data_IF_440661553192
#
_entry.id   IF_440661553192
#
_cell.length_a   1.000
_cell.length_b   1.000
_cell.length_c   1.000
_cell.angle_alpha   90.00
_cell.angle_beta   90.00
_cell.angle_gamma   90.00
#
_symmetry.space_group_name_H-M   'P 1'
#
loop_
_entity.id
_entity.type
_entity.pdbx_description
1 polymer ?
#
# COMPACT_ATOMS: atom_id res chain seq x y z
N UNK A 1 -2.37 5.04 -28.51
CA UNK A 1 -2.27 4.14 -27.38
C UNK A 1 -3.29 3.64 -27.19
N UNK A 2 -2.96 2.36 -26.70
CA UNK A 2 -4.26 1.25 -25.73
C UNK A 2 -4.22 2.17 -24.55
N UNK A 3 -5.38 2.56 -24.25
CA UNK A 3 -5.88 2.86 -22.89
C UNK A 3 -6.41 2.08 -22.09
N UNK A 4 -6.17 0.84 -22.19
CA UNK A 4 -6.51 -0.17 -21.70
C UNK A 4 -5.37 -1.45 -21.30
N UNK A 5 -5.66 -1.73 -19.37
CA UNK A 5 -4.08 -2.21 -19.03
C UNK A 5 -4.66 -3.81 -18.22
N UNK A 6 -4.49 -5.09 -19.19
CA UNK A 6 -4.83 -5.67 -17.80
C UNK A 6 -3.60 -6.40 -17.53
N UNK A 7 -3.15 -6.89 -16.49
CA UNK A 7 -2.72 -7.97 -15.48
C UNK A 7 -2.97 -8.88 -14.38
N UNK A 8 -1.98 -9.43 -13.70
CA UNK A 8 -2.29 -9.79 -12.62
C UNK A 8 -1.60 -9.21 -11.39
N UNK A 9 -2.06 -8.57 -10.37
CA UNK A 9 -1.57 -7.61 -9.45
C UNK A 9 -0.35 -8.31 -8.77
N UNK A 10 -0.41 -9.65 -8.56
CA UNK A 10 0.74 -10.20 -7.73
C UNK A 10 2.52 -10.20 -8.33
N UNK A 11 2.49 -10.72 -10.03
CA UNK A 11 3.60 -10.22 -10.72
C UNK A 11 3.65 -9.10 -11.21
N UNK A 12 2.38 -8.12 -11.63
CA UNK A 12 2.78 -6.84 -11.31
C UNK A 12 3.18 -6.27 -10.18
N UNK A 13 3.01 -6.22 -9.50
CA UNK A 13 3.10 -5.29 -8.35
C UNK A 13 4.30 -6.26 -7.60
N UNK A 14 4.84 -7.20 -7.61
CA UNK A 14 6.34 -7.38 -7.77
C UNK A 14 7.62 -7.01 -8.67
N UNK A 15 7.44 -6.97 -9.56
CA UNK A 15 8.25 -5.94 -10.36
C UNK A 15 8.41 -4.68 -10.02
N UNK A 16 7.30 -4.25 -9.06
CA UNK A 16 7.46 -2.41 -8.92
C UNK A 16 7.68 -2.35 -7.20
N UNK A 17 8.17 -3.34 -6.77
CA UNK A 17 7.88 -3.12 -4.93
C UNK A 17 6.81 -3.12 -4.26
N UNK A 18 5.24 -3.52 -5.07
CA UNK A 18 4.45 -3.71 -4.30
C UNK A 18 3.31 -2.96 -5.54
N UNK A 19 4.02 -1.92 -5.92
CA UNK A 19 2.82 -0.91 -6.86
C UNK A 19 2.47 -1.22 -8.49
N UNK A 20 1.17 -1.11 -7.91
CA UNK A 20 0.35 -1.00 -9.67
C UNK A 20 0.32 -0.13 -10.37
N UNK A 21 -0.17 1.16 -9.45
CA UNK A 21 -0.37 2.28 -10.43
C UNK A 21 0.22 3.56 -9.24
N UNK A 22 0.55 4.63 -9.97
CA UNK A 22 0.97 5.98 -9.84
C UNK A 22 1.68 6.75 -10.43
N UNK A 23 2.34 7.69 -9.87
CA UNK A 23 2.85 8.85 -10.65
C UNK A 23 4.46 8.60 -11.16
N UNK A 24 4.99 6.59 -10.94
CA UNK A 24 6.19 6.57 -10.97
C UNK A 24 6.08 5.65 -12.30
N UNK A 25 4.98 5.28 -12.66
CA UNK A 25 4.50 5.04 -13.91
C UNK A 25 4.73 5.68 -15.48
N UNK A 26 4.94 5.44 -16.68
CA UNK A 26 5.69 6.05 -17.47
C UNK A 26 4.77 6.83 -18.10
N UNK A 27 5.11 7.97 -18.32
CA UNK A 27 3.96 8.73 -19.50
C UNK A 27 3.35 8.23 -20.40
N UNK A 28 1.96 8.39 -20.56
CA UNK A 28 1.20 7.26 -21.54
C UNK A 28 0.90 5.70 -21.07
N UNK A 29 1.34 5.04 -19.84
CA UNK A 29 0.70 3.88 -19.39
C UNK A 29 -0.19 4.27 -18.89
N UNK A 30 -1.28 3.90 -19.20
CA UNK A 30 -2.84 3.95 -18.07
C UNK A 30 -3.06 3.99 -16.69
N UNK A 31 -1.62 3.11 -16.17
CA UNK A 31 -1.24 3.19 -14.91
C UNK A 31 -0.76 4.35 -14.14
N UNK A 32 -0.14 5.10 -15.03
CA UNK A 32 0.10 6.46 -14.74
C UNK A 32 -1.09 7.27 -13.66
N UNK A 33 -0.44 7.83 -12.50
CA UNK A 33 -1.52 8.76 -12.46
C UNK A 33 -0.57 9.63 -11.02
N UNK A 34 -1.00 10.68 -11.15
CA UNK A 34 -0.77 11.83 -10.25
C UNK A 34 -2.33 11.98 -8.68
N UNK A 35 -2.93 11.43 -9.30
CA UNK A 35 -3.97 11.52 -8.29
C UNK A 35 -4.07 10.57 -6.97
N UNK A 36 -3.72 9.41 -7.55
CA UNK A 36 -3.86 8.13 -6.87
C UNK A 36 -3.02 7.47 -6.77
N UNK A 37 -2.25 6.45 -6.17
CA UNK A 37 -1.42 5.64 -5.72
C UNK A 37 -1.97 4.21 -5.22
N UNK A 38 -1.79 3.21 -6.35
CA UNK A 38 -2.60 2.05 -5.24
C UNK A 38 -1.17 0.74 -5.22
N UNK A 39 -1.15 0.11 -4.05
CA UNK A 39 -0.08 -1.26 -3.38
C UNK A 39 -0.93 -2.26 -3.37
N UNK A 40 -0.37 -3.68 -4.02
CA UNK A 40 -0.93 -4.87 -4.01
C UNK A 40 0.44 -5.12 -2.90
N UNK A 41 -0.20 -5.72 -1.59
CA UNK A 41 0.99 -6.15 -0.44
C UNK A 41 0.41 -7.70 -0.06
N UNK A 42 1.67 -8.76 -0.32
CA UNK A 42 1.47 -9.57 -0.06
C UNK A 42 2.83 -10.07 1.05
N UNK A 43 2.02 -10.03 2.32
CA UNK A 43 2.96 -10.74 3.33
C UNK A 43 3.13 -12.04 3.93
N UNK A 44 4.04 -12.58 4.42
CA UNK A 44 4.28 -13.77 5.03
C UNK A 44 3.73 -13.62 6.60
N UNK A 45 3.95 -14.95 6.60
CA UNK A 45 3.19 -14.74 8.32
C UNK A 45 4.77 -14.35 9.09
N UNK A 46 4.53 -13.23 9.77
CA UNK A 46 5.31 -12.77 10.91
C UNK A 46 5.90 -11.57 10.11
N UNK A 47 5.61 -11.47 9.07
CA UNK A 47 5.93 -10.05 8.45
C UNK A 47 5.64 -8.76 9.11
N UNK A 48 6.55 -7.63 9.15
CA UNK A 48 6.77 -6.44 9.60
C UNK A 48 7.29 -5.32 9.20
N UNK A 49 6.56 -4.02 9.24
CA UNK A 49 7.81 -3.10 8.82
C UNK A 49 8.10 -2.80 10.08
N UNK A 50 9.57 -2.78 10.12
CA UNK A 50 10.66 -2.68 11.39
C UNK A 50 10.54 -0.39 11.43
N UNK A 51 10.21 0.15 10.25
CA UNK A 51 10.44 1.41 10.64
C UNK A 51 9.58 1.73 10.41
N UNK A 52 8.92 2.94 11.19
CA UNK A 52 7.66 3.61 11.17
C UNK A 52 7.40 4.24 10.07
N UNK A 53 6.47 4.87 9.15
CA UNK A 53 6.33 6.38 8.43
C UNK A 53 5.93 7.06 9.41
N UNK A 54 6.83 8.55 9.23
CA UNK A 54 6.57 9.66 9.86
C UNK A 54 5.99 10.79 9.00
N UNK A 55 5.40 11.13 9.53
CA UNK A 55 4.57 12.61 8.96
C UNK A 55 4.37 12.17 7.35
N UNK A 56 3.46 11.36 7.14
CA UNK A 56 2.92 10.85 5.73
C UNK A 56 1.77 12.17 5.12
N UNK A 57 2.30 12.52 3.77
CA UNK A 57 1.53 12.99 3.34
C UNK A 57 0.54 12.98 2.40
N UNK A 58 0.32 11.97 2.26
CA UNK A 58 -1.00 11.25 1.66
C UNK A 58 -1.98 10.87 2.96
N UNK A 59 -3.21 11.34 2.25
CA UNK A 59 -4.14 9.71 2.63
C UNK A 59 -4.33 8.33 2.18
N UNK A 60 -4.32 7.50 2.86
CA UNK A 60 -4.36 6.45 2.56
C UNK A 60 -5.47 5.44 3.26
N UNK A 61 -5.83 4.94 2.50
CA UNK A 61 -6.90 3.25 2.70
C UNK A 61 -6.09 2.14 2.41
N UNK A 62 -6.40 1.14 3.69
CA UNK A 62 -6.03 -0.30 3.22
C UNK A 62 -7.30 -0.94 3.74
N UNK A 63 -7.23 -2.29 2.21
CA UNK A 63 -8.04 -2.93 2.35
C UNK A 63 -7.85 -4.20 2.63
N UNK A 64 -8.10 -5.11 3.70
CA UNK A 64 -7.83 -6.74 3.99
C UNK A 64 -8.77 -7.58 2.94
N UNK A 65 -7.53 -8.20 1.69
CA UNK A 65 -8.54 -8.93 0.93
C UNK A 65 -8.64 -10.51 1.40
N UNK A 66 -7.42 -10.80 2.22
CA UNK A 66 -7.14 -11.76 3.02
C UNK A 66 -6.34 -12.19 4.32
N UNK A 67 -6.29 -13.11 5.19
CA UNK A 67 -5.30 -13.30 6.12
C UNK A 67 -6.27 -12.41 7.36
N UNK A 68 -4.92 -11.77 8.01
CA UNK A 68 -5.27 -10.65 9.38
C UNK A 68 -4.01 -9.98 8.95
N UNK A 69 -4.14 -8.71 9.20
CA UNK A 69 -3.34 -7.16 9.10
C UNK A 69 -3.95 -6.46 10.05
N UNK A 70 -2.45 -6.06 11.04
CA UNK A 70 -2.16 -5.20 12.60
C UNK A 70 -2.14 -3.66 11.84
N UNK A 71 -3.13 -3.08 11.71
CA UNK A 71 -2.26 -1.48 11.56
C UNK A 71 -1.85 -0.45 12.31
N UNK A 72 -0.77 -0.09 13.08
CA UNK A 72 -0.11 -0.24 14.15
C UNK A 72 0.13 1.83 14.11
N UNK A 73 -0.81 2.21 14.51
CA UNK A 73 -0.86 3.94 15.03
C UNK A 73 -0.38 4.35 16.00
N UNK A 74 0.49 5.39 16.64
CA UNK A 74 1.02 5.70 18.12
C UNK A 74 0.48 5.44 19.51
N UNK A 75 -1.21 5.69 18.82
CA UNK A 75 -2.01 5.06 20.18
C UNK A 75 -2.78 3.91 20.08
N UNK A 76 -2.82 2.82 18.88
CA UNK A 76 -3.49 1.99 18.87
C UNK A 76 -3.21 1.15 17.76
N UNK A 77 -3.00 0.40 17.76
CA UNK A 77 -3.57 -1.30 16.57
C UNK A 77 -4.85 -1.83 16.55
N UNK A 78 -4.90 -1.30 14.92
CA UNK A 78 -6.28 -1.40 14.48
C UNK A 78 -5.94 -2.97 13.92
N UNK A 79 -7.04 -4.36 13.86
CA UNK A 79 -6.99 -5.09 13.80
C UNK A 79 -8.15 -5.55 12.93
N UNK A 80 -7.38 -5.82 11.67
CA UNK A 80 -8.11 -6.35 10.35
C UNK A 80 -8.23 -8.20 10.27
N UNK A 81 -9.19 -8.65 10.13
CA UNK A 81 -9.38 -9.46 10.08
C UNK A 81 -10.62 -10.84 9.68
N UNK A 82 -11.35 -9.58 9.07
CA UNK A 82 -12.23 -9.91 8.14
C UNK A 82 -12.16 -9.65 6.75
N UNK A 83 -12.69 -10.41 5.45
CA UNK A 83 -12.28 -9.96 4.19
C UNK A 83 -12.93 -8.74 4.21
N UNK A 84 -11.66 -7.75 3.38
CA UNK A 84 -12.97 -6.33 3.28
C UNK A 84 -13.06 -5.90 4.27
N UNK A 85 -12.60 -5.72 5.49
CA UNK A 85 -11.99 -4.85 6.82
C UNK A 85 -11.13 -3.88 6.40
N UNK A 86 -11.00 -2.83 6.57
CA UNK A 86 -10.32 -1.64 6.10
C UNK A 86 -10.06 -0.49 7.05
N UNK A 87 -9.26 0.29 6.91
CA UNK A 87 -8.58 1.40 7.40
C UNK A 87 -8.55 2.39 6.90
N UNK A 88 -8.56 3.85 6.80
CA UNK A 88 -8.66 5.00 6.67
C UNK A 88 -7.84 6.02 7.49
N UNK A 89 -6.37 6.54 7.21
CA UNK A 89 -5.63 7.40 7.88
C UNK A 89 -5.43 8.68 7.34
N UNK A 90 -5.38 9.90 7.56
CA UNK A 90 -4.84 11.15 7.66
C UNK A 90 -3.83 11.44 7.43
N UNK A 91 -3.41 12.40 6.95
CA UNK A 91 -2.04 13.39 6.92
C UNK A 91 -1.40 13.52 8.20
N UNK A 92 -0.41 13.49 8.22
CA UNK A 92 0.74 13.35 9.48
C UNK A 92 0.37 11.95 10.58
N UNK A 93 -0.33 10.97 10.52
CA UNK A 93 -0.69 10.19 10.92
C UNK A 93 0.48 9.16 10.62
N UNK A 94 1.32 9.09 11.65
CA UNK A 94 2.33 8.08 11.92
C UNK A 94 1.73 6.03 12.17
N UNK A 95 2.48 5.59 11.53
CA UNK A 95 2.09 4.04 11.41
C UNK A 95 3.44 3.06 10.78
N UNK A 96 2.40 1.92 11.78
CA UNK A 96 3.41 0.65 10.98
C UNK A 96 2.56 -0.56 10.86
N UNK A 97 3.42 -1.57 10.35
CA UNK A 97 2.15 -2.71 10.17
C UNK A 97 3.00 -4.51 10.65
N UNK A 98 1.79 -5.24 10.76
CA UNK A 98 2.54 -6.36 11.32
C UNK A 98 1.45 -7.12 10.49
N UNK A 99 1.78 -8.55 9.67
CA UNK A 99 1.13 -9.63 9.21
C UNK A 99 0.99 -10.79 10.65
N UNK A 100 0.23 -11.22 11.38
CA UNK A 100 0.24 -12.30 12.21
C UNK A 100 0.33 -13.83 11.14
N UNK A 101 -0.38 -13.70 10.50
CA UNK A 101 -0.30 -14.78 9.34
C UNK A 101 0.27 -14.71 7.39
N UNK A 102 -0.07 -15.18 6.83
CA UNK A 102 0.07 -15.00 5.10
C UNK A 102 -1.18 -14.40 4.91
N UNK A 103 -0.81 -13.05 4.50
CA UNK A 103 -2.10 -12.07 4.43
C UNK A 103 -1.60 -10.61 3.09
N UNK A 104 -2.36 -10.57 2.64
CA UNK A 104 -2.88 -10.03 1.32
C UNK A 104 -3.80 -8.39 1.09
N UNK A 105 -3.59 -7.60 1.20
CA UNK A 105 -3.78 -6.10 1.25
C UNK A 105 -3.75 -5.21 0.21
N UNK A 106 -4.90 -4.75 -0.24
CA UNK A 106 -4.53 -3.80 -1.10
C UNK A 106 -4.24 -2.01 -0.36
N UNK A 107 -3.65 -1.53 -0.51
CA UNK A 107 -3.44 -0.10 -0.10
C UNK A 107 -3.61 1.30 -1.63
N UNK A 108 -4.53 1.66 -1.14
CA UNK A 108 -4.81 3.45 -1.92
C UNK A 108 -4.44 4.66 -1.81
N UNK A 109 -3.42 5.36 -1.83
CA UNK A 109 -3.33 6.81 -1.25
C UNK A 109 -3.28 7.86 -2.20
N UNK A 110 -3.28 9.07 -1.48
CA UNK A 110 -3.49 10.29 -2.64
C UNK A 110 -3.20 11.40 -1.72
N UNK A 111 -2.64 12.19 -2.53
CA UNK A 111 -2.82 12.49 -3.77
C UNK A 111 -1.62 11.66 -4.42
N UNK A 112 -1.16 11.04 -5.56
CA UNK A 112 0.05 10.70 -6.15
C UNK A 112 1.19 11.41 -6.25
N UNK A 113 2.20 11.72 -5.30
CA UNK A 113 3.22 12.27 -5.28
C UNK A 113 4.44 12.09 -5.17
N UNK A 114 5.65 12.25 -5.63
CA UNK A 114 6.92 11.93 -5.59
C UNK A 114 7.21 12.01 -3.86
N UNK A 115 7.43 11.02 -3.53
CA UNK A 115 7.80 10.39 -1.52
C UNK A 115 9.20 9.66 -1.26
N UNK A 116 9.06 9.83 0.12
CA UNK A 116 10.35 8.90 0.37
C UNK A 116 10.75 7.96 -0.40
N UNK A 117 11.47 7.56 -1.04
CA UNK A 117 12.28 6.59 -1.56
C UNK A 117 13.76 6.64 -0.52
N UNK A 118 13.17 5.73 0.37
CA UNK A 118 13.82 5.17 1.51
C UNK A 118 14.72 4.59 0.66
N UNK A 119 15.91 5.38 0.12
CA UNK A 119 17.11 4.38 -0.24
C UNK A 119 17.57 3.20 0.10
N UNK A 120 17.65 2.57 -1.22
CA UNK A 120 17.65 0.82 -1.25
C UNK A 120 19.46 1.46 0.15
N UNK A 121 19.53 0.29 1.15
CA UNK A 121 21.05 -0.18 1.56
C UNK A 121 21.44 -1.17 0.82
#
# INVERSE_FOLDING_TARGET
MDLIYTGNADPDALAERGWLLGHFKPEGDPRHSADVEIKWGRHPAGDRRAEWVRGEQRTALLVLISGCFHMEFPERTVVLAEQGDYVVWGHGVDHSWYAPEETVVLTVRWPSIAGYAVGAR
#
